data_IF_903674580599
#
_entry.id   IF_903674580599
#
_cell.length_a   1.000
_cell.length_b   1.000
_cell.length_c   1.000
_cell.angle_alpha   90.00
_cell.angle_beta   90.00
_cell.angle_gamma   90.00
#
_symmetry.space_group_name_H-M   'P 1'
#
loop_
_entity.id
_entity.type
_entity.pdbx_description
1 polymer ?
#
# COMPACT_ATOMS: atom_id res chain seq x y z
N UNK A 1 14.38 15.85 19.34
CA UNK A 1 14.28 15.98 18.09
C UNK A 1 12.61 15.87 17.81
N UNK A 2 11.37 16.13 17.69
CA UNK A 2 10.32 15.23 17.80
C UNK A 2 10.13 15.55 16.43
N UNK A 3 10.08 14.31 15.55
CA UNK A 3 9.73 14.69 13.81
C UNK A 3 8.23 14.87 13.63
N UNK A 4 7.80 15.69 13.04
CA UNK A 4 6.61 16.63 12.85
C UNK A 4 5.63 15.09 12.00
N UNK A 5 6.35 14.86 11.44
CA UNK A 5 5.64 13.45 10.07
C UNK A 5 5.39 12.46 10.90
N UNK A 6 4.06 11.53 10.73
CA UNK A 6 3.67 10.52 11.26
C UNK A 6 4.84 9.52 10.09
N UNK A 7 5.65 8.68 11.06
CA UNK A 7 6.07 7.56 9.92
C UNK A 7 4.90 6.43 9.55
N UNK A 8 5.80 5.74 8.07
CA UNK A 8 5.00 5.09 7.28
C UNK A 8 5.12 3.47 8.19
N UNK A 9 3.96 3.35 8.55
CA UNK A 9 3.44 1.90 9.41
C UNK A 9 3.91 0.82 8.64
N UNK A 10 2.83 0.85 7.40
CA UNK A 10 2.28 -0.65 6.83
C UNK A 10 2.40 -0.05 5.01
N UNK A 11 3.01 -0.89 4.44
CA UNK A 11 2.98 -1.14 3.33
C UNK A 11 2.47 -2.05 2.64
N UNK A 12 1.21 -2.66 1.87
CA UNK A 12 0.51 -4.01 0.85
C UNK A 12 0.66 -3.38 0.15
N UNK A 13 1.23 -4.36 -0.94
CA UNK A 13 0.85 -4.67 -2.45
C UNK A 13 0.18 -5.59 -3.08
N UNK A 14 -1.03 -5.60 -3.75
CA UNK A 14 -1.72 -6.51 -4.68
C UNK A 14 -1.42 -6.58 -5.75
N UNK A 15 -1.13 -7.65 -6.59
CA UNK A 15 -1.38 -8.16 -7.85
C UNK A 15 0.01 -6.81 -8.30
N UNK A 16 0.82 -7.16 -7.92
CA UNK A 16 2.19 -6.38 -8.23
C UNK A 16 3.02 -7.01 -8.38
N UNK A 17 3.71 -6.88 -9.85
CA UNK A 17 4.58 -7.91 -10.28
C UNK A 17 4.79 -9.41 -9.89
N UNK A 18 6.01 -9.37 -8.74
CA UNK A 18 6.22 -10.83 -8.12
C UNK A 18 5.16 -10.90 -7.00
N UNK A 19 4.49 -10.01 -6.63
CA UNK A 19 3.95 -10.00 -4.89
C UNK A 19 1.70 -10.27 -6.08
N UNK A 20 1.40 -11.30 -5.06
CA UNK A 20 0.01 -11.25 -5.05
C UNK A 20 -1.11 -10.86 -4.70
N UNK A 21 -0.79 -11.21 -3.00
CA UNK A 21 -0.62 -10.08 -1.72
C UNK A 21 0.31 -10.39 -0.92
N UNK A 22 1.24 -8.97 -0.68
CA UNK A 22 1.84 -8.64 0.25
C UNK A 22 1.93 -8.22 1.40
N UNK A 23 1.91 -7.93 2.79
CA UNK A 23 1.77 -6.91 3.64
C UNK A 23 3.06 -7.03 4.56
N UNK A 24 4.00 -5.81 4.64
CA UNK A 24 4.61 -5.68 5.46
C UNK A 24 4.90 -4.32 6.28
N UNK A 25 5.21 -5.14 7.68
CA UNK A 25 4.68 -3.62 8.82
C UNK A 25 6.45 -3.11 8.84
N UNK A 26 6.36 -1.83 8.89
CA UNK A 26 7.55 -1.28 8.43
C UNK A 26 8.18 -0.45 10.20
N UNK A 27 9.15 -0.76 10.51
CA UNK A 27 9.64 -0.16 11.87
C UNK A 27 10.59 1.34 11.31
N UNK A 28 11.00 1.94 12.18
CA UNK A 28 12.11 2.91 12.23
C UNK A 28 13.21 3.18 11.17
N UNK A 29 13.79 1.65 11.14
CA UNK A 29 14.34 0.98 10.29
C UNK A 29 14.60 -0.02 9.69
N UNK A 30 13.72 -0.43 8.53
CA UNK A 30 13.57 -1.75 7.62
C UNK A 30 14.61 -2.19 6.68
N UNK A 31 15.35 -3.42 6.96
CA UNK A 31 16.20 -3.80 6.34
C UNK A 31 15.91 -4.93 5.48
N UNK A 32 15.83 -4.86 3.79
CA UNK A 32 15.56 -5.72 3.02
C UNK A 32 16.64 -6.74 2.49
N UNK A 33 16.52 -8.04 3.20
CA UNK A 33 17.75 -9.17 2.56
C UNK A 33 17.39 -10.21 1.85
N UNK A 34 18.26 -10.97 1.10
CA UNK A 34 17.78 -12.17 0.19
C UNK A 34 18.50 -12.25 -0.84
N UNK A 35 18.42 -12.78 -1.64
CA UNK A 35 18.98 -13.36 -3.03
C UNK A 35 18.86 -12.48 -4.08
N UNK A 36 19.33 -12.31 -4.99
CA UNK A 36 19.22 -11.44 -6.23
C UNK A 36 17.92 -11.91 -6.70
N UNK A 37 16.87 -11.29 -7.11
CA UNK A 37 15.96 -11.52 -7.90
C UNK A 37 14.68 -11.76 -7.32
N UNK A 38 14.75 -11.74 -5.78
CA UNK A 38 13.56 -12.02 -4.52
C UNK A 38 12.69 -11.03 -4.72
N UNK A 39 12.50 -10.19 -5.62
CA UNK A 39 11.52 -9.16 -5.44
C UNK A 39 11.75 -7.94 -4.46
N UNK A 40 13.30 -7.98 -3.96
CA UNK A 40 13.40 -6.94 -2.99
C UNK A 40 13.32 -5.44 -3.32
N UNK A 41 13.44 -5.48 -5.18
CA UNK A 41 13.12 -3.87 -5.80
C UNK A 41 11.94 -3.98 -6.23
N UNK A 42 10.94 -4.83 -6.28
CA UNK A 42 9.92 -4.37 -6.74
C UNK A 42 8.72 -3.92 -5.31
N UNK A 43 9.23 -4.35 -4.64
CA UNK A 43 9.03 -3.55 -2.95
C UNK A 43 9.38 -2.36 -2.91
N UNK A 44 10.48 -1.86 -3.33
CA UNK A 44 11.14 -0.38 -3.10
C UNK A 44 10.20 0.56 -4.71
N UNK A 45 10.05 -0.22 -5.24
CA UNK A 45 8.93 -0.10 -6.77
C UNK A 45 7.33 0.28 -6.37
N UNK A 46 7.47 -0.65 -5.49
CA UNK A 46 5.58 -0.11 -5.43
C UNK A 46 5.51 0.62 -4.19
N UNK A 47 6.21 1.06 -3.50
CA UNK A 47 6.85 2.21 -2.15
C UNK A 47 6.95 3.67 -3.55
N UNK A 48 7.85 3.51 -4.64
CA UNK A 48 8.13 4.50 -5.47
C UNK A 48 6.71 5.30 -6.15
N UNK A 49 5.96 3.57 -7.17
CA UNK A 49 5.20 4.46 -7.82
C UNK A 49 3.71 5.25 -7.20
N UNK A 50 3.57 4.72 -5.34
CA UNK A 50 2.58 5.54 -4.48
C UNK A 50 3.03 6.74 -4.74
N UNK A 51 4.71 7.17 -4.53
CA UNK A 51 5.04 8.39 -3.69
C UNK A 51 4.91 9.55 -5.34
N UNK A 52 5.19 8.80 -6.31
CA UNK A 52 5.64 9.69 -8.10
C UNK A 52 4.89 9.13 -8.91
N UNK A 53 3.56 8.36 -8.64
CA UNK A 53 2.79 8.29 -9.67
C UNK A 53 3.07 8.14 -10.98
N UNK A 54 4.00 7.28 -11.14
CA UNK A 54 5.22 7.08 -12.14
C UNK A 54 5.00 5.68 -12.42
N UNK A 55 3.71 4.93 -11.84
CA UNK A 55 3.64 3.29 -12.49
C UNK A 55 3.28 2.90 -13.62
N UNK A 56 3.58 2.22 -14.35
CA UNK A 56 3.79 1.52 -15.73
C UNK A 56 3.02 0.36 -16.00
N UNK A 57 2.91 0.04 -17.18
CA UNK A 57 1.67 -1.69 -17.14
C UNK A 57 2.84 -2.85 -16.55
N UNK A 58 3.80 -2.58 -16.71
CA UNK A 58 4.83 -4.11 -16.37
C UNK A 58 4.89 -4.24 -14.74
N UNK A 59 4.23 -2.65 -14.31
CA UNK A 59 3.95 -2.94 -12.70
C UNK A 59 2.64 -4.08 -12.52
N UNK A 60 2.42 -4.06 -13.03
CA UNK A 60 1.49 -4.90 -12.75
C UNK A 60 1.28 -6.63 -13.13
N UNK A 61 1.34 -7.58 -12.13
CA UNK A 61 1.85 -9.04 -12.10
C UNK A 61 1.22 -9.50 -13.35
N UNK A 62 2.00 -10.06 -13.71
CA UNK A 62 0.97 -11.30 -14.93
C UNK A 62 -0.21 -12.01 -14.92
N UNK A 63 -0.36 -11.74 -15.94
CA UNK A 63 -2.49 -12.10 -15.70
C UNK A 63 -2.98 -11.44 -15.15
N UNK A 64 -2.79 -10.47 -14.56
CA UNK A 64 -3.28 -9.63 -13.82
C UNK A 64 -3.99 -8.34 -14.87
N UNK A 65 -5.08 -7.87 -14.44
CA UNK A 65 -5.67 -6.73 -15.20
C UNK A 65 -5.47 -5.29 -14.08
N UNK A 66 -5.01 -5.44 -12.98
CA UNK A 66 -4.91 -4.56 -12.07
C UNK A 66 -4.11 -4.67 -11.20
N UNK A 67 -3.49 -3.68 -10.24
CA UNK A 67 -2.69 -3.70 -9.31
C UNK A 67 -2.82 -2.28 -8.58
N UNK A 68 -2.64 -2.71 -6.87
CA UNK A 68 -3.00 -1.76 -6.01
C UNK A 68 -2.08 -2.16 -5.04
N UNK A 69 -1.32 -0.99 -4.50
CA UNK A 69 -0.59 -0.28 -3.20
C UNK A 69 -1.23 0.69 -2.50
N UNK A 70 -1.25 -0.21 -1.05
CA UNK A 70 -1.73 0.69 -0.06
C UNK A 70 -0.16 0.76 0.89
N UNK A 71 -0.55 2.29 1.33
CA UNK A 71 0.58 2.66 2.24
C UNK A 71 -0.54 3.03 3.76
N UNK A 72 -0.34 2.86 4.97
CA UNK A 72 -0.65 3.48 6.13
C UNK A 72 0.17 3.90 6.90
N UNK A 73 0.15 5.15 7.49
CA UNK A 73 0.67 5.75 8.06
C UNK A 73 0.37 5.70 10.22
N UNK A 74 1.23 5.69 10.56
CA UNK A 74 0.73 5.50 12.09
C UNK A 74 -0.09 6.52 13.01
N UNK A 75 -0.87 7.70 12.05
CA UNK A 75 -1.54 8.35 12.28
C UNK A 75 -2.88 7.93 11.57
N UNK A 76 -3.34 6.89 11.18
CA UNK A 76 -4.13 6.35 10.74
C UNK A 76 -4.83 6.87 9.19
N UNK A 77 -3.54 7.84 8.65
CA UNK A 77 -3.93 8.48 7.29
C UNK A 77 -3.60 7.48 6.68
N UNK A 78 -4.20 6.57 5.06
CA UNK A 78 -4.33 5.75 3.96
C UNK A 78 -4.27 6.16 3.01
N UNK A 79 -2.95 6.12 2.34
CA UNK A 79 -2.84 6.18 1.03
C UNK A 79 -2.94 5.08 -0.24
N UNK A 80 -3.87 4.77 -0.64
CA UNK A 80 -4.33 3.88 -1.68
C UNK A 80 -3.95 4.07 -3.51
N UNK A 81 -2.88 3.94 -3.91
CA UNK A 81 -2.58 3.90 -5.50
C UNK A 81 -3.20 2.79 -6.58
N UNK A 82 -4.12 2.66 -7.63
CA UNK A 82 -4.13 1.59 -7.95
C UNK A 82 -3.97 2.01 -9.67
N UNK A 83 -3.74 0.88 -9.94
CA UNK A 83 -3.71 1.32 -11.86
C UNK A 83 -4.78 -0.16 -12.23
N UNK A 84 -5.04 0.11 -13.50
CA UNK A 84 -5.50 -0.40 -14.54
C UNK A 84 -5.04 -1.00 -15.60
N UNK A 85 -4.72 -2.12 -16.32
CA UNK A 85 -3.94 -2.16 -17.93
C UNK A 85 -4.64 -1.05 -18.97
N UNK A 86 -3.64 -0.43 -19.47
CA UNK A 86 -4.18 0.82 -20.73
C UNK A 86 -5.09 1.87 -19.71
N UNK A 87 -5.08 2.08 -18.71
CA UNK A 87 -5.68 3.26 -17.94
C UNK A 87 -4.71 4.15 -17.00
N UNK A 88 -4.87 4.99 -17.25
CA UNK A 88 -3.83 6.13 -15.87
C UNK A 88 -4.28 5.77 -14.69
N UNK A 89 -3.53 5.90 -13.46
CA UNK A 89 -3.49 5.31 -12.57
C UNK A 89 -4.05 6.71 -11.61
N UNK A 90 -4.54 5.95 -10.26
CA UNK A 90 -5.35 6.82 -9.07
C UNK A 90 -4.94 6.60 -8.41
N UNK A 91 -5.65 7.32 -7.52
CA UNK A 91 -4.91 7.75 -6.01
C UNK A 91 -6.31 7.72 -5.23
N UNK A 92 -6.41 7.59 -4.20
CA UNK A 92 -7.21 7.52 -2.73
C UNK A 92 -6.55 7.67 -0.97
N UNK A 93 -6.86 9.18 -0.90
CA UNK A 93 -6.46 9.27 0.26
C UNK A 93 -7.60 9.47 1.45
N UNK A 94 -7.39 8.56 2.21
CA UNK A 94 -8.23 8.14 3.55
C UNK A 94 -7.78 8.44 4.72
N UNK A 95 -9.01 8.81 6.09
CA UNK A 95 -8.18 8.63 7.05
C UNK A 95 -9.03 7.29 8.05
N UNK A 96 -8.33 6.78 8.66
CA UNK A 96 -9.01 5.53 9.24
C UNK A 96 -8.98 6.09 10.38
N UNK A 97 -10.51 6.29 10.77
CA UNK A 97 -10.71 6.67 12.08
C UNK A 97 -10.95 5.77 12.90
N UNK A 98 -10.34 4.73 13.74
CA UNK A 98 -10.75 3.92 14.79
C UNK A 98 -11.91 4.38 15.85
N UNK A 99 -13.26 4.35 14.96
CA UNK A 99 -14.54 4.48 15.60
C UNK A 99 -14.69 3.22 16.48
N UNK A 100 -14.53 2.86 17.71
CA UNK A 100 -14.37 2.16 18.66
C UNK A 100 -16.16 1.67 18.31
N UNK A 101 -16.24 0.57 18.13
CA UNK A 101 -17.40 -0.27 17.48
C UNK A 101 -18.32 -0.11 18.38
N UNK A 102 -18.81 0.88 18.68
CA UNK A 102 -20.60 0.66 19.65
C UNK A 102 -21.43 0.01 18.68
N UNK A 103 -21.36 -1.05 19.52
CA UNK A 103 -22.37 -2.22 18.75
C UNK A 103 -23.61 -1.68 18.44
N UNK A 104 -24.06 -1.56 17.58
CA UNK A 104 -25.49 -1.38 16.58
C UNK A 104 -26.22 -2.31 16.61
N UNK A 105 -26.68 -2.76 17.58
CA UNK A 105 -27.78 -3.55 18.18
C UNK A 105 -29.36 -3.17 17.35
N UNK A 106 -29.45 -4.40 16.04
CA UNK A 106 -30.47 -3.60 15.03
C UNK A 106 -32.06 -4.43 16.01
N UNK A 107 -32.27 -4.05 17.19
CA UNK A 107 -33.84 -4.12 17.53
C UNK A 107 -35.25 -3.37 16.41
N UNK A 108 -35.31 -4.61 15.84
CA UNK A 108 -36.81 -3.88 14.87
C UNK A 108 -37.81 -3.83 15.78
N UNK A 109 -38.87 -3.03 15.40
CA UNK A 109 -39.88 -3.40 15.89
C UNK A 109 -41.13 -3.95 15.50
#
# INVERSE_FOLDING_TARGET
>A
MTNTYSPLKTLRARNFQVYEDITIELGQLTILIGAGDSGKSALLRALRVVCLNDGVDEDIRHGEKKCQVDLMFEDGVTVSWWKERKKGACYRMGVTRSTPSATARCQRP
#
